data_IF_934154665646
#
_entry.id   IF_934154665646
#
_cell.length_a   1.000
_cell.length_b   1.000
_cell.length_c   1.000
_cell.angle_alpha   90.00
_cell.angle_beta   90.00
_cell.angle_gamma   90.00
#
_symmetry.space_group_name_H-M   'P 1'
#
loop_
_entity.id
_entity.type
_entity.pdbx_description
1 polymer ?
#
# COMPACT_ATOMS: atom_id res chain seq x y z
N UNK A 1 -18.08 3.41 -16.09
CA UNK A 1 -17.14 2.71 -14.79
C UNK A 1 -17.64 4.18 -13.56
N UNK A 2 -17.22 5.32 -14.10
CA UNK A 2 -17.34 6.42 -13.02
C UNK A 2 -18.33 6.45 -12.06
N UNK A 3 -19.86 6.44 -13.14
CA UNK A 3 -21.07 6.13 -11.98
C UNK A 3 -21.94 5.15 -10.83
N UNK A 4 -21.19 3.58 -10.87
CA UNK A 4 -20.89 3.03 -9.59
C UNK A 4 -20.27 3.24 -8.69
N UNK A 5 -19.10 3.65 -8.78
CA UNK A 5 -18.16 4.11 -7.32
C UNK A 5 -18.56 5.15 -6.80
N UNK A 6 -19.49 6.26 -7.88
CA UNK A 6 -20.42 7.30 -7.14
C UNK A 6 -21.61 7.33 -6.21
N UNK A 7 -22.04 6.05 -7.05
CA UNK A 7 -23.35 5.79 -5.95
C UNK A 7 -22.94 4.94 -4.42
N UNK A 8 -21.66 3.76 -5.06
CA UNK A 8 -21.20 3.41 -3.83
C UNK A 8 -20.89 4.34 -2.90
N UNK A 9 -20.33 5.53 -3.02
CA UNK A 9 -19.47 6.75 -1.97
C UNK A 9 -20.91 7.33 -1.46
N UNK A 10 -21.84 7.72 -1.94
CA UNK A 10 -23.43 8.07 -1.69
C UNK A 10 -23.96 6.90 -0.97
N UNK A 11 -24.19 6.11 -1.14
CA UNK A 11 -24.69 4.89 -0.52
C UNK A 11 -24.06 4.85 1.30
N UNK A 12 -22.63 4.50 0.75
CA UNK A 12 -21.80 4.95 2.26
C UNK A 12 -22.42 6.05 3.36
N UNK A 13 -22.59 7.47 2.61
CA UNK A 13 -22.39 8.57 3.25
C UNK A 13 -24.41 8.31 3.65
N UNK A 14 -25.24 7.38 2.98
CA UNK A 14 -26.50 7.76 3.65
C UNK A 14 -26.47 6.66 5.12
N UNK A 15 -25.39 5.83 5.11
CA UNK A 15 -25.24 5.08 6.44
C UNK A 15 -24.89 5.93 7.44
N UNK A 16 -23.65 6.54 7.10
CA UNK A 16 -22.54 6.82 7.48
C UNK A 16 -22.73 8.42 7.67
N UNK A 17 -23.94 8.97 8.81
CA UNK A 17 -24.54 10.32 9.37
C UNK A 17 -22.98 11.17 9.61
N UNK A 18 -21.81 10.77 10.14
CA UNK A 18 -21.02 11.39 10.74
C UNK A 18 -19.83 12.12 9.74
N UNK A 19 -19.22 13.07 9.52
CA UNK A 19 -17.43 13.21 8.96
C UNK A 19 -16.82 12.07 9.33
N UNK A 20 -16.26 11.71 7.89
CA UNK A 20 -15.40 10.60 7.36
C UNK A 20 -14.30 10.75 6.63
N UNK A 21 -13.56 9.91 6.95
CA UNK A 21 -12.16 10.31 5.63
C UNK A 21 -12.07 9.00 4.87
N UNK A 22 -12.37 9.20 3.48
CA UNK A 22 -12.33 8.60 2.45
C UNK A 22 -10.65 8.03 2.25
N UNK A 23 -10.54 6.65 1.76
CA UNK A 23 -9.42 6.32 1.58
C UNK A 23 -9.20 5.88 -0.35
N UNK A 24 -9.11 5.94 -0.95
CA UNK A 24 -9.74 5.92 -2.14
C UNK A 24 -8.03 6.06 -2.64
N UNK A 25 -7.67 4.46 -2.89
CA UNK A 25 -6.70 3.46 -3.58
C UNK A 25 -7.02 3.80 -4.98
N UNK A 26 -6.52 2.84 -5.90
CA UNK A 26 -6.80 2.81 -7.72
C UNK A 26 -8.62 3.16 -7.69
N UNK A 27 -8.61 3.75 -9.28
CA UNK A 27 -9.70 4.15 -9.58
C UNK A 27 -10.32 5.41 -9.25
N UNK A 28 -9.93 6.30 -8.17
CA UNK A 28 -10.44 7.21 -7.87
C UNK A 28 -9.95 8.79 -8.29
N UNK A 29 -8.60 8.54 -9.53
CA UNK A 29 -7.84 9.61 -9.69
C UNK A 29 -8.54 10.14 -11.03
N UNK A 30 -9.87 10.15 -11.12
CA UNK A 30 -10.78 10.97 -12.17
C UNK A 30 -10.62 12.25 -11.31
N UNK A 31 -11.61 13.36 -12.52
CA UNK A 31 -11.53 14.72 -11.88
C UNK A 31 -12.98 15.00 -11.05
N UNK A 32 -14.02 13.79 -11.63
CA UNK A 32 -15.03 13.05 -11.24
C UNK A 32 -15.56 13.21 -9.69
N UNK A 33 -14.25 12.73 -9.12
CA UNK A 33 -14.33 12.51 -7.56
C UNK A 33 -13.53 13.48 -6.72
N UNK A 34 -12.51 14.34 -7.35
CA UNK A 34 -12.13 15.55 -6.74
C UNK A 34 -13.25 16.52 -6.86
N UNK A 35 -14.04 16.60 -7.64
CA UNK A 35 -15.10 17.53 -7.69
C UNK A 35 -16.25 17.62 -6.75
N UNK A 36 -16.28 15.39 -6.79
CA UNK A 36 -17.57 15.15 -5.42
C UNK A 36 -17.16 15.92 -4.19
N UNK A 37 -15.65 15.52 -3.75
CA UNK A 37 -14.86 15.47 -2.28
C UNK A 37 -14.78 17.21 -1.90
N UNK A 38 -14.65 17.71 -3.36
CA UNK A 38 -14.38 19.47 -2.93
C UNK A 38 -15.61 20.75 -2.91
N UNK A 39 -16.69 19.66 -3.40
CA UNK A 39 -18.20 20.35 -3.59
C UNK A 39 -18.33 20.51 -1.41
N UNK A 40 -18.77 22.18 -1.89
CA UNK A 40 -19.22 22.89 0.01
C UNK A 40 -19.88 22.22 0.81
N UNK A 41 -20.43 21.31 0.11
CA UNK A 41 -21.96 20.36 0.49
C UNK A 41 -21.27 19.03 1.38
N UNK A 42 -19.47 18.83 0.84
CA UNK A 42 -18.73 17.64 1.29
C UNK A 42 -18.00 18.16 2.38
N UNK A 43 -18.51 17.53 3.66
CA UNK A 43 -17.56 17.79 5.08
C UNK A 43 -16.49 17.02 4.87
N UNK A 44 -16.06 16.04 4.46
CA UNK A 44 -15.22 14.66 4.23
C UNK A 44 -14.07 15.31 3.99
N UNK A 45 -13.08 14.38 4.76
CA UNK A 45 -12.22 14.45 4.41
C UNK A 45 -11.78 12.99 3.57
N UNK A 46 -10.79 13.24 2.47
CA UNK A 46 -10.18 12.47 1.27
C UNK A 46 -8.75 12.15 1.29
N UNK A 47 -8.31 11.20 0.88
CA UNK A 47 -7.03 10.50 0.51
C UNK A 47 -7.09 9.67 -0.66
N UNK A 48 -6.61 10.15 -1.89
CA UNK A 48 -6.68 9.86 -3.31
C UNK A 48 -5.41 9.63 -3.16
N UNK A 49 -5.04 8.17 -4.14
CA UNK A 49 -3.83 7.65 -4.59
C UNK A 49 -3.35 8.34 -6.07
N UNK A 50 -2.55 9.08 -6.32
CA UNK A 50 -2.64 10.04 -7.94
C UNK A 50 -1.99 8.65 -8.53
N UNK A 51 -2.00 8.88 -9.91
CA UNK A 51 -1.70 8.29 -10.78
C UNK A 51 0.20 9.00 -11.45
N UNK A 52 0.25 8.45 -11.68
CA UNK A 52 1.73 8.93 -12.26
C UNK A 52 1.76 10.07 -13.39
N UNK A 53 0.23 9.68 -13.90
CA UNK A 53 0.29 10.62 -15.07
C UNK A 53 0.17 12.31 -14.34
N UNK A 54 -0.70 12.30 -12.86
CA UNK A 54 -0.93 13.86 -12.95
C UNK A 54 0.64 14.73 -12.43
N UNK A 55 -0.29 15.77 -12.74
CA UNK A 55 1.15 16.77 -11.98
C UNK A 55 0.19 17.75 -10.76
N UNK A 56 1.61 17.53 -9.93
CA UNK A 56 0.98 18.60 -8.23
C UNK A 56 1.94 19.65 -8.19
N UNK A 57 1.28 21.01 -8.09
CA UNK A 57 1.96 22.10 -7.75
C UNK A 57 2.87 21.73 -6.35
N UNK A 58 4.16 21.73 -6.90
CA UNK A 58 5.55 21.32 -5.47
C UNK A 58 6.38 22.77 -5.68
N UNK A 59 6.95 23.10 -4.22
CA UNK A 59 7.44 24.12 -3.89
C UNK A 59 7.29 25.10 -5.14
N UNK A 60 5.80 25.49 -5.62
CA UNK A 60 5.73 26.28 -6.97
C UNK A 60 6.22 26.17 -8.34
N UNK A 61 6.48 25.06 -8.60
CA UNK A 61 6.85 23.81 -9.91
C UNK A 61 5.58 23.32 -9.94
N UNK A 62 5.46 22.79 -11.54
CA UNK A 62 4.29 21.82 -11.34
C UNK A 62 5.32 20.67 -11.79
N UNK A 63 5.34 19.34 -10.92
CA UNK A 63 6.06 18.13 -11.14
C UNK A 63 5.27 17.08 -11.11
N UNK A 64 5.57 16.18 -12.07
CA UNK A 64 4.54 14.86 -12.49
C UNK A 64 4.78 14.10 -10.56
N UNK A 65 3.57 13.61 -10.00
CA UNK A 65 3.79 12.64 -8.90
C UNK A 65 4.62 11.56 -8.53
N UNK A 66 4.94 11.26 -10.24
CA UNK A 66 6.16 9.96 -9.99
C UNK A 66 7.18 10.33 -9.69
N UNK A 67 7.27 11.85 -10.26
CA UNK A 67 9.16 12.25 -9.98
C UNK A 67 9.45 12.36 -8.23
N UNK A 68 8.08 12.87 -8.04
CA UNK A 68 7.65 13.22 -6.18
C UNK A 68 7.96 11.53 -5.88
N UNK A 69 7.29 10.97 -6.25
CA UNK A 69 6.88 9.65 -5.77
C UNK A 69 8.72 8.74 -5.65
N UNK A 70 9.61 8.86 -6.59
CA UNK A 70 10.77 7.93 -6.67
C UNK A 70 11.69 8.62 -5.75
N UNK A 71 11.43 10.03 -5.63
CA UNK A 71 12.78 10.42 -5.42
C UNK A 71 12.74 10.03 -3.46
N UNK A 72 11.32 9.19 -3.08
CA UNK A 72 10.79 8.71 -1.49
C UNK A 72 11.24 7.58 -1.61
N UNK A 73 11.43 6.32 -2.63
CA UNK A 73 10.81 5.14 -2.42
C UNK A 73 12.24 4.15 -2.27
N UNK A 74 12.44 3.31 -1.72
CA UNK A 74 13.45 2.43 -1.67
C UNK A 74 14.54 2.67 -1.03
N UNK A 75 14.70 4.33 0.10
CA UNK A 75 15.72 4.30 1.19
C UNK A 75 15.05 4.64 2.58
N UNK A 76 14.71 3.23 2.42
CA UNK A 76 14.24 2.78 3.97
C UNK A 76 14.52 1.54 4.63
N UNK A 77 15.35 2.12 5.54
CA UNK A 77 15.09 0.84 6.93
C UNK A 77 14.32 0.75 7.80
N UNK A 78 13.39 -0.85 7.78
CA UNK A 78 12.49 -1.33 8.30
C UNK A 78 12.69 -0.73 10.46
N UNK A 79 13.87 -1.10 10.05
CA UNK A 79 14.16 -1.32 11.80
C UNK A 79 14.09 -0.09 12.46
N UNK A 80 14.09 1.26 11.64
CA UNK A 80 13.69 2.44 11.96
C UNK A 80 12.40 3.00 13.37
N UNK A 81 12.40 3.45 14.65
CA UNK A 81 11.12 4.06 14.73
C UNK A 81 11.25 5.56 14.90
N UNK A 82 10.20 5.76 14.14
CA UNK A 82 9.22 7.16 13.88
C UNK A 82 8.58 7.47 14.72
N UNK A 83 9.26 8.47 15.74
CA UNK A 83 7.99 9.04 16.79
C UNK A 83 6.37 9.54 16.49
N UNK A 84 5.45 10.11 16.65
CA UNK A 84 4.20 10.29 16.86
C UNK A 84 4.45 12.04 15.85
N UNK A 85 5.17 12.87 16.87
CA UNK A 85 5.50 14.35 16.19
C UNK A 85 6.31 14.08 14.70
N UNK A 86 7.11 13.09 14.47
CA UNK A 86 7.99 13.20 13.11
C UNK A 86 6.49 12.82 12.07
N UNK A 87 5.30 12.66 12.10
CA UNK A 87 4.62 12.14 11.22
C UNK A 87 3.93 13.45 10.58
N UNK A 88 4.53 14.91 11.29
CA UNK A 88 3.37 15.73 11.00
C UNK A 88 3.57 16.74 9.88
N UNK A 89 2.99 16.98 8.83
CA UNK A 89 2.85 17.61 7.64
C UNK A 89 3.65 18.67 7.23
N UNK A 90 3.75 19.24 8.52
CA UNK A 90 4.87 20.47 8.50
C UNK A 90 6.20 20.10 8.04
N UNK A 91 6.23 20.94 6.88
CA UNK A 91 7.96 21.46 6.23
C UNK A 91 8.50 20.82 6.97
N UNK A 92 9.42 21.48 8.07
CA UNK A 92 10.64 21.61 9.04
C UNK A 92 10.27 19.89 9.39
N UNK A 93 9.35 19.29 9.82
CA UNK A 93 9.39 17.67 10.38
C UNK A 93 9.69 17.01 9.28
N UNK A 94 9.11 17.43 8.22
CA UNK A 94 9.47 16.55 6.62
C UNK A 94 10.84 16.35 6.99
N UNK A 95 11.16 17.98 6.79
CA UNK A 95 13.03 18.11 6.36
C UNK A 95 13.87 17.08 7.32
N UNK A 96 13.34 17.18 8.53
CA UNK A 96 14.36 16.71 9.72
C UNK A 96 13.78 14.95 9.68
N UNK A 97 12.54 14.49 9.18
CA UNK A 97 12.38 13.37 8.94
C UNK A 97 13.32 12.45 7.94
N UNK A 98 13.65 13.32 6.66
CA UNK A 98 14.32 13.01 5.67
C UNK A 98 15.72 12.93 6.03
N UNK A 99 16.32 14.00 6.51
CA UNK A 99 17.61 13.91 7.34
C UNK A 99 17.71 13.03 8.17
N UNK A 100 17.14 12.30 8.89
CA UNK A 100 16.79 11.41 10.14
C UNK A 100 17.31 9.90 9.23
N UNK A 101 16.29 9.64 8.01
CA UNK A 101 16.50 8.60 7.57
C UNK A 101 17.79 8.02 6.62
N UNK A 102 18.11 9.51 6.06
CA UNK A 102 19.24 9.46 5.15
C UNK A 102 20.71 9.49 6.09
N UNK A 103 20.25 10.04 7.19
CA UNK A 103 21.42 9.76 7.96
C UNK A 103 21.51 8.17 8.85
N UNK A 104 20.30 7.65 8.82
CA UNK A 104 19.93 5.81 9.29
C UNK A 104 20.87 5.16 8.47
N UNK A 105 20.40 5.18 7.43
CA UNK A 105 20.99 4.30 6.24
C UNK A 105 22.43 4.72 5.82
N UNK A 106 23.30 5.66 6.12
CA UNK A 106 24.81 5.94 6.36
C UNK A 106 25.06 5.01 7.94
N UNK A 107 24.65 5.22 8.63
CA UNK A 107 24.87 5.09 10.04
C UNK A 107 24.47 3.27 10.39
N UNK A 108 24.08 2.45 9.92
CA UNK A 108 23.65 0.95 10.10
C UNK A 108 23.10 0.81 11.05
N UNK A 109 23.41 0.27 11.88
CA UNK A 109 22.26 -0.33 13.39
C UNK A 109 22.25 0.90 14.22
N UNK A 110 23.20 1.58 14.00
CA UNK A 110 23.21 2.56 15.51
C UNK A 110 21.83 3.51 15.97
N UNK A 111 20.74 3.64 14.65
CA UNK A 111 19.82 4.16 15.04
C UNK A 111 18.41 3.45 14.80
N UNK A 112 18.90 1.87 14.98
CA UNK A 112 17.74 0.17 15.09
C UNK A 112 16.63 0.48 16.11
N UNK A 113 16.01 0.43 16.19
CA UNK A 113 14.72 0.18 17.36
C UNK A 113 15.42 -0.86 18.11
N UNK A 114 15.26 -0.86 19.52
CA UNK A 114 15.46 -2.05 20.62
C UNK A 114 13.90 -3.00 20.17
N UNK A 115 14.50 -4.15 19.93
CA UNK A 115 13.49 -5.32 20.06
C UNK A 115 12.61 -5.63 21.61
N UNK A 116 11.83 -4.75 21.84
CA UNK A 116 10.79 -4.92 22.61
C UNK A 116 9.76 -6.29 22.90
N UNK A 117 9.59 -7.05 21.35
CA UNK A 117 8.66 -8.42 21.39
C UNK A 117 9.63 -9.05 21.55
N UNK A 118 11.01 -9.05 21.53
CA UNK A 118 11.76 -10.95 21.87
C UNK A 118 11.35 -11.76 21.54
N UNK A 119 11.25 -10.91 19.50
CA UNK A 119 10.98 -12.10 18.38
C UNK A 119 11.58 -11.73 17.66
N UNK A 120 12.25 -13.10 16.15
CA UNK A 120 13.04 -12.80 14.81
C UNK A 120 11.38 -12.07 14.32
N UNK A 121 12.34 -10.70 13.70
CA UNK A 121 11.50 -10.37 12.56
C UNK A 121 11.54 -10.73 11.08
N UNK A 122 10.22 -11.20 10.52
CA UNK A 122 10.20 -11.35 9.35
C UNK A 122 9.34 -10.25 8.07
N UNK A 123 9.74 -10.41 6.82
CA UNK A 123 9.18 -8.96 5.84
C UNK A 123 8.88 -9.87 4.62
N UNK A 124 7.86 -9.67 3.75
CA UNK A 124 7.13 -10.41 3.22
C UNK A 124 6.51 -9.24 2.02
N UNK A 125 5.79 -9.68 1.21
CA UNK A 125 4.59 -9.09 0.40
C UNK A 125 3.34 -8.91 1.48
N UNK A 126 2.52 -7.84 0.77
CA UNK A 126 1.27 -7.21 1.29
C UNK A 126 0.10 -8.03 0.81
N UNK A 127 0.66 -8.98 0.12
CA UNK A 127 -0.24 -9.85 -0.92
C UNK A 127 -0.09 -11.34 -0.58
N UNK A 128 -0.90 -11.89 0.49
CA UNK A 128 -0.99 -13.57 1.16
C UNK A 128 -2.52 -13.34 0.86
N UNK A 129 -2.54 -14.76 1.34
CA UNK A 129 -3.74 -15.20 1.73
C UNK A 129 -3.94 -16.37 2.98
N UNK A 130 -4.60 -16.44 4.00
CA UNK A 130 -4.98 -17.09 5.11
C UNK A 130 -5.82 -17.70 5.11
N UNK A 131 -5.50 -18.93 5.88
CA UNK A 131 -6.97 -19.55 6.61
C UNK A 131 -7.35 -18.59 7.27
N UNK A 132 -8.53 -19.32 7.66
CA UNK A 132 -9.92 -18.50 8.78
C UNK A 132 -8.89 -18.87 10.10
N UNK A 133 -8.49 -19.87 10.61
CA UNK A 133 -7.56 -20.29 11.71
C UNK A 133 -6.37 -19.30 11.86
N UNK A 134 -5.61 -19.22 10.72
CA UNK A 134 -4.08 -18.39 10.70
C UNK A 134 -4.65 -16.81 11.10
N UNK A 135 -5.62 -16.38 10.43
CA UNK A 135 -5.91 -15.17 10.19
C UNK A 135 -6.94 -15.17 11.75
N UNK A 136 -7.62 -15.75 12.37
CA UNK A 136 -8.14 -15.33 13.60
C UNK A 136 -7.44 -15.34 14.51
N UNK A 137 -6.15 -15.93 14.62
CA UNK A 137 -4.94 -15.89 15.55
C UNK A 137 -4.20 -14.89 15.46
N UNK A 138 -3.55 -14.65 14.37
CA UNK A 138 -3.36 -13.07 14.25
C UNK A 138 -4.01 -12.34 14.69
N UNK A 139 -5.30 -12.09 14.55
CA UNK A 139 -6.35 -10.89 14.89
C UNK A 139 -6.26 -11.05 16.31
N UNK A 140 -6.17 -12.11 17.30
CA UNK A 140 -6.37 -12.29 18.71
C UNK A 140 -4.64 -12.11 19.64
N UNK A 141 -3.89 -12.00 18.54
CA UNK A 141 -2.39 -11.47 18.91
C UNK A 141 -2.65 -9.90 18.81
N UNK A 142 -2.97 -9.44 18.06
CA UNK A 142 -2.90 -8.15 17.56
C UNK A 142 -3.46 -7.46 18.46
N UNK A 143 -4.61 -7.62 19.15
CA UNK A 143 -6.04 -7.44 19.97
C UNK A 143 -4.77 -7.09 21.42
N UNK A 144 -4.22 -7.84 21.54
CA UNK A 144 -2.83 -7.47 22.77
C UNK A 144 -2.61 -6.05 22.53
N UNK A 145 -2.52 -5.37 21.98
CA UNK A 145 -1.74 -4.41 21.71
C UNK A 145 -0.22 -4.28 21.15
N UNK A 146 0.37 -5.38 22.04
CA UNK A 146 2.15 -5.06 21.73
C UNK A 146 2.58 -5.15 20.71
N UNK A 147 2.09 -6.09 19.92
CA UNK A 147 2.70 -5.82 18.37
C UNK A 147 1.93 -4.33 17.27
N UNK A 148 0.83 -3.97 17.84
CA UNK A 148 0.19 -3.03 17.30
C UNK A 148 1.26 -1.36 18.27
N UNK A 149 1.87 -1.21 19.46
CA UNK A 149 2.06 -0.59 19.95
C UNK A 149 3.77 -0.33 18.99
N UNK A 150 4.24 -1.94 19.20
CA UNK A 150 5.29 -1.77 18.22
C UNK A 150 5.59 -1.25 17.39
N UNK A 151 4.48 -1.87 16.21
CA UNK A 151 4.70 -1.44 14.61
C UNK A 151 4.07 0.02 14.77
N UNK A 152 3.63 0.53 15.57
CA UNK A 152 2.83 2.18 15.72
C UNK A 152 3.89 2.95 14.81
N UNK A 153 5.10 2.69 15.66
CA UNK A 153 6.32 3.77 14.71
C UNK A 153 7.11 2.93 13.95
N UNK A 154 6.93 2.37 12.84
CA UNK A 154 7.40 1.41 11.70
C UNK A 154 6.97 2.04 10.27
N UNK A 155 7.91 2.54 9.40
CA UNK A 155 7.66 2.47 7.77
C UNK A 155 7.20 1.07 7.57
N UNK A 156 6.02 1.55 6.78
CA UNK A 156 5.30 -0.21 6.40
C UNK A 156 5.35 -1.45 6.93
N UNK A 157 4.52 -0.80 7.95
CA UNK A 157 4.30 -1.97 9.00
C UNK A 157 3.76 -3.33 8.89
N UNK A 158 3.09 -3.44 7.38
CA UNK A 158 2.22 -4.17 7.03
C UNK A 158 2.98 -5.38 5.99
N UNK A 159 4.29 -4.77 5.79
CA UNK A 159 5.19 -5.76 5.09
C UNK A 159 5.95 -6.71 6.18
N UNK A 160 5.56 -6.00 7.54
CA UNK A 160 6.31 -6.81 8.31
C UNK A 160 5.45 -7.67 9.63
N UNK A 161 4.56 -7.31 10.05
CA UNK A 161 4.00 -7.34 11.27
C UNK A 161 3.35 -8.58 10.79
N UNK A 162 2.71 -9.09 9.90
CA UNK A 162 2.12 -10.53 9.67
C UNK A 162 2.77 -11.76 9.51
N UNK A 163 3.83 -11.26 8.86
CA UNK A 163 4.82 -12.21 8.22
C UNK A 163 5.49 -12.35 10.22
N UNK A 164 5.96 -11.88 10.75
CA UNK A 164 6.04 -11.76 11.76
C UNK A 164 5.15 -12.48 12.75
N UNK A 165 4.59 -12.44 12.71
CA UNK A 165 3.58 -13.54 13.78
C UNK A 165 3.82 -14.23 13.42
N UNK A 166 3.20 -14.62 11.92
CA UNK A 166 2.80 -16.09 10.99
C UNK A 166 4.01 -16.95 11.49
N UNK A 167 5.50 -16.68 11.14
CA UNK A 167 6.68 -17.21 11.37
C UNK A 167 7.03 -17.41 12.46
N UNK A 168 6.25 -16.95 13.86
CA UNK A 168 6.84 -17.19 15.18
C UNK A 168 5.36 -17.76 15.58
N UNK A 169 4.48 -18.10 15.04
CA UNK A 169 3.34 -18.94 15.38
C UNK A 169 3.52 -20.61 14.77
N UNK A 170 2.31 -21.63 15.26
CA UNK A 170 2.70 -22.59 15.07
C UNK A 170 2.27 -23.11 13.40
N UNK A 171 1.89 -22.11 12.55
CA UNK A 171 1.74 -22.09 10.92
C UNK A 171 3.07 -21.78 10.19
N UNK A 172 4.24 -22.00 11.11
CA UNK A 172 5.41 -21.06 10.25
C UNK A 172 5.70 -22.20 9.04
N UNK A 173 5.77 -23.44 9.62
CA UNK A 173 5.85 -24.51 8.38
C UNK A 173 4.81 -25.26 7.28
N UNK A 174 3.70 -23.98 7.43
CA UNK A 174 2.33 -24.38 6.66
C UNK A 174 2.01 -23.35 5.88
N UNK A 175 3.01 -23.54 4.91
CA UNK A 175 3.00 -22.41 3.57
C UNK A 175 2.68 -22.96 2.36
N UNK A 176 1.98 -22.29 1.42
CA UNK A 176 1.87 -22.63 0.03
C UNK A 176 2.40 -21.39 -1.01
N UNK A 177 2.71 -21.86 -2.13
CA UNK A 177 3.43 -20.34 -2.98
C UNK A 177 1.98 -19.80 -2.64
N UNK A 178 2.24 -18.22 -3.18
CA UNK A 178 1.31 -17.34 -3.02
C UNK A 178 -0.07 -17.71 -4.24
N UNK A 179 -0.87 -17.06 -4.00
CA UNK A 179 -2.17 -17.37 -5.13
C UNK A 179 -2.21 -16.35 -6.02
N UNK A 180 -1.20 -15.12 -5.96
CA UNK A 180 -1.19 -13.70 -6.75
C UNK A 180 0.40 -13.93 -7.54
N UNK A 181 0.12 -14.56 -9.08
CA UNK A 181 0.97 -13.71 -9.70
C UNK A 181 1.63 -12.73 -10.03
N UNK A 182 2.64 -12.46 -10.00
CA UNK A 182 3.28 -10.96 -10.10
C UNK A 182 4.97 -11.29 -10.73
N UNK A 183 4.75 -10.29 -11.69
CA UNK A 183 6.27 -10.41 -12.54
C UNK A 183 7.11 -9.16 -12.58
N UNK A 184 8.36 -9.68 -11.89
CA UNK A 184 9.31 -8.81 -11.64
C UNK A 184 10.28 -9.08 -12.97
N UNK A 185 10.34 -9.59 -13.50
CA UNK A 185 11.35 -9.76 -14.66
C UNK A 185 11.92 -8.06 -15.22
N UNK A 186 12.95 -7.78 -15.30
CA UNK A 186 13.49 -6.48 -15.45
C UNK A 186 13.05 -5.19 -14.81
N UNK A 187 12.42 -5.16 -13.33
CA UNK A 187 12.01 -4.77 -12.93
C UNK A 187 12.27 -4.27 -11.49
N UNK A 188 12.39 -3.41 -11.22
CA UNK A 188 13.59 -2.92 -9.77
C UNK A 188 12.01 -2.55 -8.92
N UNK A 189 11.22 -1.21 -9.48
CA UNK A 189 10.57 -0.71 -8.37
C UNK A 189 9.07 -0.94 -8.50
N UNK A 190 8.51 -2.01 -9.09
CA UNK A 190 7.16 -2.33 -9.37
C UNK A 190 6.88 -3.28 -10.19
N UNK A 191 6.09 -4.13 -10.16
CA UNK A 191 5.86 -5.32 -11.48
C UNK A 191 5.57 -5.36 -12.51
N UNK A 192 5.61 -5.58 -13.40
CA UNK A 192 5.31 -5.51 -14.66
C UNK A 192 3.79 -5.37 -15.03
N UNK A 193 3.67 -4.25 -15.45
CA UNK A 193 1.91 -4.02 -16.07
C UNK A 193 1.80 -4.53 -17.37
N UNK A 194 0.95 -5.94 -17.26
CA UNK A 194 0.80 -6.43 -18.83
C UNK A 194 -0.25 -6.00 -19.48
N UNK A 195 0.38 -6.49 -20.69
CA UNK A 195 -0.45 -6.11 -21.74
C UNK A 195 -0.56 -7.32 -22.60
N UNK A 196 -1.64 -7.05 -23.55
CA UNK A 196 -1.97 -8.17 -24.65
C UNK A 196 -1.42 -9.13 -24.77
N UNK A 197 0.02 -8.66 -25.33
CA UNK A 197 0.85 -9.42 -25.74
C UNK A 197 1.42 -10.74 -24.20
N UNK A 198 1.49 -10.41 -23.44
CA UNK A 198 1.39 -11.26 -21.88
C UNK A 198 0.22 -12.43 -21.95
N UNK A 199 -0.49 -12.80 -22.61
CA UNK A 199 -1.86 -13.51 -22.70
C UNK A 199 -1.12 -14.90 -22.23
N UNK A 200 -0.56 -15.43 -23.58
CA UNK A 200 0.16 -16.62 -23.51
C UNK A 200 0.75 -17.27 -22.13
N UNK A 201 1.72 -15.53 -21.27
CA UNK A 201 2.37 -16.19 -20.51
C UNK A 201 1.28 -16.43 -18.99
N UNK A 202 -0.13 -15.70 -18.52
CA UNK A 202 -0.75 -15.57 -18.64
C UNK A 202 -1.64 -16.56 -18.28
N UNK A 203 -1.81 -17.35 -19.36
CA UNK A 203 -2.54 -18.59 -19.23
C UNK A 203 -1.83 -20.00 -19.13
N UNK A 204 -0.41 -19.92 -19.22
CA UNK A 204 0.67 -20.89 -18.74
C UNK A 204 0.61 -21.14 -17.22
N UNK A 205 0.62 -19.64 -16.62
CA UNK A 205 0.81 -19.78 -14.86
C UNK A 205 -0.49 -20.38 -14.07
N UNK A 206 0.32 -20.91 -13.02
CA UNK A 206 -0.89 -21.48 -12.09
C UNK A 206 -1.08 -20.60 -10.78
N UNK A 207 -1.44 -19.83 -11.20
CA UNK A 207 -2.26 -19.14 -9.82
C UNK A 207 -3.62 -18.53 -10.21
N UNK A 208 -4.07 -17.97 -8.80
CA UNK A 208 -5.61 -17.97 -8.92
C UNK A 208 -5.94 -16.42 -9.29
N UNK A 209 -4.71 -15.61 -9.48
CA UNK A 209 -4.61 -14.12 -9.50
C UNK A 209 -3.69 -13.51 -10.44
N UNK A 210 -3.56 -12.71 -11.03
CA UNK A 210 -2.15 -12.19 -11.45
C UNK A 210 -2.38 -10.23 -10.92
N UNK A 211 -0.87 -9.94 -11.09
CA UNK A 211 -0.82 -8.45 -11.21
C UNK A 211 0.50 -8.00 -11.83
N UNK A 212 0.54 -6.93 -12.62
CA UNK A 212 -0.58 -5.92 -12.32
C UNK A 212 -1.16 -5.62 -13.78
N UNK A 213 -2.39 -4.84 -13.93
CA UNK A 213 -3.28 -4.57 -14.82
C UNK A 213 -3.46 -3.36 -15.07
N UNK A 214 -3.60 -2.22 -15.87
CA UNK A 214 -3.98 -1.40 -15.69
C UNK A 214 -4.98 -0.51 -17.25
N UNK A 215 -5.82 -0.64 -16.96
CA UNK A 215 -6.80 -0.17 -18.21
C UNK A 215 -6.37 0.51 -19.24
N UNK A 216 -5.55 2.17 -18.32
CA UNK A 216 -5.00 3.31 -18.53
C UNK A 216 -3.72 3.19 -19.56
N UNK A 217 -2.83 1.77 -19.54
CA UNK A 217 -2.21 1.60 -20.34
C UNK A 217 -2.08 0.48 -21.47
N UNK A 218 -2.83 -0.65 -21.00
CA UNK A 218 -3.55 -1.52 -21.86
C UNK A 218 -5.17 -1.84 -21.79
N UNK A 219 -6.27 -1.55 -21.99
CA UNK A 219 -7.57 -2.47 -21.74
C UNK A 219 -7.79 -3.60 -22.41
N UNK A 220 -7.15 -4.07 -23.66
CA UNK A 220 -7.51 -5.16 -24.17
C UNK A 220 -7.38 -6.11 -23.50
N UNK A 221 -5.74 -6.59 -22.80
CA UNK A 221 -5.89 -7.56 -22.04
C UNK A 221 -7.13 -7.89 -20.77
N UNK A 222 -7.28 -6.58 -20.44
CA UNK A 222 -8.36 -6.70 -19.24
C UNK A 222 -10.11 -7.47 -19.88
N UNK A 223 -10.09 -7.12 -21.31
CA UNK A 223 -11.09 -7.23 -21.98
C UNK A 223 -11.75 -8.68 -22.41
N UNK A 224 -9.66 -9.31 -22.98
CA UNK A 224 -9.86 -10.70 -23.23
C UNK A 224 -10.30 -11.33 -22.53
N UNK A 225 -9.63 -11.46 -21.18
CA UNK A 225 -9.48 -12.10 -19.71
C UNK A 225 -10.62 -11.89 -19.43
N UNK A 226 -11.88 -10.56 -19.57
CA UNK A 226 -13.61 -11.22 -19.06
C UNK A 226 -14.58 -11.85 -20.10
N UNK A 227 -13.66 -11.73 -21.26
CA UNK A 227 -14.69 -12.40 -22.09
C UNK A 227 -14.70 -13.55 -22.18
N UNK A 228 -13.48 -14.51 -21.43
CA UNK A 228 -13.34 -15.69 -21.47
C UNK A 228 -13.34 -16.09 -20.47
N UNK A 229 -13.89 -15.33 -19.05
CA UNK A 229 -14.36 -15.60 -18.06
C UNK A 229 -15.98 -16.29 -17.54
#
# INVERSE_FOLDING_TARGET
>A
MNEETLKSIEYIKSIIEKKCTFVCDRGYDANIYYEYFLKEECNDDFIIRLTEKRKLMFKGKSKKASEIAVKRKGKIKMNMYFPNWMRSKNFFVRCLKMGYINIALHLGNLLDRKNTLNVDFYYGSQWWTLSYECAKEIYDILLKGEYIDYYKGSLVPDESIFQTIYMNSRFKDKYYDKLTYVNWKGQINHPKTFTIEDCDELEKVNYLMARKFDEDFDDKIINKLYDEL
#
